data_IF_087984932157
#
_entry.id   IF_087984932157
#
_cell.length_a   1.000
_cell.length_b   1.000
_cell.length_c   1.000
_cell.angle_alpha   90.00
_cell.angle_beta   90.00
_cell.angle_gamma   90.00
#
_symmetry.space_group_name_H-M   'P 1'
#
loop_
_entity.id
_entity.type
_entity.pdbx_description
1 polymer ?
#
# COMPACT_ATOMS: atom_id res chain seq x y z
N UNK A 1 -11.37 -9.12 -3.05
CA UNK A 1 -9.58 -9.35 -3.12
C UNK A 1 -9.69 -10.65 -3.98
N UNK A 2 -8.85 -10.16 -4.68
CA UNK A 2 -8.76 -10.92 -6.27
C UNK A 2 -7.29 -11.26 -6.25
N UNK A 3 -6.62 -12.71 -6.03
CA UNK A 3 -5.49 -12.94 -6.93
C UNK A 3 -5.41 -13.28 -8.04
N UNK A 4 -4.69 -12.28 -9.17
CA UNK A 4 -4.32 -12.84 -10.43
C UNK A 4 -3.22 -13.77 -10.32
N UNK A 5 -3.32 -14.88 -10.34
CA UNK A 5 -2.04 -15.98 -11.09
C UNK A 5 -2.05 -16.52 -12.11
N UNK A 6 -1.11 -16.58 -12.33
CA UNK A 6 -0.70 -16.51 -14.08
C UNK A 6 0.82 -17.27 -14.03
N UNK A 7 0.60 -18.68 -13.67
CA UNK A 7 2.29 -19.66 -13.92
C UNK A 7 2.53 -19.29 -15.44
N UNK A 8 3.67 -19.23 -15.57
CA UNK A 8 4.97 -19.29 -16.86
C UNK A 8 6.20 -20.80 -17.09
N UNK A 9 6.13 -21.43 -17.67
CA UNK A 9 7.40 -22.21 -17.36
C UNK A 9 8.32 -21.73 -18.11
N UNK A 10 9.38 -21.85 -17.59
CA UNK A 10 10.71 -21.53 -18.38
C UNK A 10 11.43 -22.21 -19.20
N UNK A 11 12.00 -22.16 -20.23
CA UNK A 11 13.26 -22.86 -20.63
C UNK A 11 14.21 -23.69 -20.34
N UNK A 12 14.16 -25.00 -20.59
CA UNK A 12 15.05 -26.02 -20.21
C UNK A 12 16.66 -25.83 -20.56
N UNK A 13 17.57 -25.25 -20.35
CA UNK A 13 18.68 -25.53 -20.32
C UNK A 13 19.23 -26.63 -19.68
N UNK A 14 19.92 -27.79 -20.55
CA UNK A 14 20.13 -29.06 -20.27
C UNK A 14 21.21 -29.06 -19.71
N UNK A 15 21.16 -29.19 -17.95
CA UNK A 15 22.94 -30.63 -17.73
C UNK A 15 22.63 -31.54 -17.28
N UNK A 16 22.76 -32.87 -18.26
CA UNK A 16 21.84 -34.02 -17.53
C UNK A 16 23.14 -34.82 -17.45
N UNK A 17 23.25 -35.34 -16.23
CA UNK A 17 24.56 -36.30 -15.69
C UNK A 17 23.65 -37.50 -16.14
N UNK A 18 24.30 -38.55 -16.52
CA UNK A 18 23.71 -40.09 -17.08
C UNK A 18 23.91 -40.41 -15.85
N UNK A 19 22.63 -41.42 -15.22
CA UNK A 19 22.33 -41.93 -14.16
C UNK A 19 23.15 -43.60 -14.02
N UNK A 20 23.37 -43.45 -13.16
CA UNK A 20 24.33 -44.69 -12.68
C UNK A 20 23.44 -45.89 -11.85
N UNK A 21 23.05 -46.89 -12.55
CA UNK A 21 22.54 -48.10 -11.58
C UNK A 21 22.90 -48.15 -10.29
N UNK A 22 21.54 -47.83 -9.66
CA UNK A 22 21.40 -48.71 -7.74
C UNK A 22 21.06 -47.90 -6.77
N UNK A 23 19.69 -47.24 -6.85
CA UNK A 23 19.36 -46.88 -5.55
C UNK A 23 17.20 -46.81 -5.72
N UNK A 24 16.77 -47.31 -4.56
CA UNK A 24 15.68 -47.14 -4.42
C UNK A 24 15.37 -45.72 -5.26
N UNK A 25 14.22 -46.28 -6.18
CA UNK A 25 13.73 -44.66 -5.83
C UNK A 25 12.57 -44.70 -5.14
N UNK A 26 12.72 -43.69 -4.26
CA UNK A 26 11.68 -42.95 -3.52
C UNK A 26 10.54 -42.39 -4.23
N UNK A 27 9.68 -42.59 -4.91
CA UNK A 27 8.64 -41.92 -5.60
C UNK A 27 8.18 -40.89 -5.14
N UNK A 28 8.63 -39.87 -4.89
CA UNK A 28 8.45 -38.55 -4.83
C UNK A 28 7.68 -38.12 -5.71
N UNK A 29 6.31 -37.90 -5.20
CA UNK A 29 4.71 -37.61 -6.18
C UNK A 29 4.85 -36.70 -6.33
N UNK A 30 5.57 -35.54 -6.40
CA UNK A 30 5.36 -34.10 -6.46
C UNK A 30 6.62 -33.51 -6.59
N UNK A 31 7.14 -32.82 -8.08
CA UNK A 31 8.32 -31.87 -8.21
C UNK A 31 7.63 -30.66 -7.92
N UNK A 32 8.56 -29.93 -7.18
CA UNK A 32 8.37 -28.37 -7.09
C UNK A 32 8.74 -27.74 -8.10
N UNK A 33 7.56 -26.98 -8.94
CA UNK A 33 7.54 -26.24 -9.53
C UNK A 33 7.53 -24.76 -8.70
N UNK A 34 8.63 -24.22 -9.22
CA UNK A 34 8.84 -22.77 -8.81
C UNK A 34 8.17 -21.14 -10.11
N UNK A 35 7.40 -20.82 -9.32
CA UNK A 35 6.57 -19.96 -10.06
C UNK A 35 7.03 -18.52 -9.75
N UNK A 36 7.15 -17.63 -10.30
CA UNK A 36 7.07 -16.01 -10.16
C UNK A 36 6.22 -15.45 -10.43
N UNK A 37 5.10 -14.98 -9.73
CA UNK A 37 4.43 -13.84 -10.24
C UNK A 37 4.63 -12.36 -9.69
N UNK A 38 4.02 -11.41 -10.02
CA UNK A 38 3.70 -10.51 -9.63
C UNK A 38 2.48 -9.85 -8.20
N UNK A 39 2.84 -9.74 -7.46
CA UNK A 39 1.80 -9.37 -6.16
C UNK A 39 1.02 -7.96 -6.44
N UNK A 40 -0.30 -7.43 -6.61
CA UNK A 40 -0.82 -6.51 -6.09
C UNK A 40 -1.80 -6.33 -5.13
N UNK A 41 -1.79 -4.87 -4.15
CA UNK A 41 -2.51 -5.39 -3.07
C UNK A 41 -3.26 -3.84 -3.57
N UNK A 42 -4.21 -2.97 -3.47
CA UNK A 42 -4.75 -1.92 -3.02
C UNK A 42 -5.09 -1.62 -1.53
N UNK A 43 -4.33 -0.30 -0.99
CA UNK A 43 -4.79 -0.31 0.23
C UNK A 43 -5.33 1.19 0.13
N UNK A 44 -6.19 1.34 1.25
CA UNK A 44 -6.82 2.84 1.51
C UNK A 44 -6.34 3.39 2.73
N UNK A 45 -6.27 4.68 3.70
CA UNK A 45 -5.40 4.76 4.29
C UNK A 45 -6.37 6.09 4.86
N UNK A 46 -7.56 6.36 5.99
CA UNK A 46 -8.04 6.96 6.45
C UNK A 46 -7.64 7.64 7.30
N UNK A 47 -7.41 8.75 6.96
CA UNK A 47 -6.05 9.51 8.02
C UNK A 47 -7.09 10.51 8.92
N UNK A 48 -7.84 11.23 8.42
CA UNK A 48 -8.67 11.78 9.88
C UNK A 48 -9.49 10.37 11.17
N UNK A 49 -9.22 9.45 10.60
CA UNK A 49 -9.77 8.25 11.00
C UNK A 49 -8.42 7.92 12.33
N UNK A 50 -7.50 8.05 11.71
CA UNK A 50 -5.97 7.75 12.60
C UNK A 50 -6.10 8.10 14.24
N UNK A 51 -6.09 7.80 15.27
CA UNK A 51 -6.81 7.91 16.35
C UNK A 51 -7.78 8.29 16.75
N UNK A 52 -8.75 8.43 15.85
CA UNK A 52 -10.00 8.88 16.05
C UNK A 52 -11.00 7.81 16.82
N UNK A 53 -11.17 7.29 17.54
CA UNK A 53 -11.99 5.72 18.30
C UNK A 53 -13.76 6.64 18.61
N UNK A 54 -14.66 5.92 17.41
CA UNK A 54 -15.99 6.34 17.39
C UNK A 54 -16.84 5.47 19.04
N UNK A 55 -17.53 5.97 19.68
CA UNK A 55 -17.91 5.33 20.56
C UNK A 55 -19.59 5.28 20.11
N UNK A 56 -20.06 3.94 21.08
CA UNK A 56 -21.68 3.22 20.16
C UNK A 56 -22.47 4.32 20.67
N UNK A 57 -23.62 4.14 19.78
CA UNK A 57 -24.51 4.81 19.80
C UNK A 57 -25.31 4.49 20.55
N UNK A 58 -26.60 4.86 21.03
CA UNK A 58 -27.60 4.94 21.99
C UNK A 58 -28.33 3.51 21.99
N UNK A 59 -28.75 3.15 20.66
CA UNK A 59 -29.27 1.92 20.23
C UNK A 59 -28.70 0.74 20.13
N UNK A 60 -27.00 0.82 20.35
CA UNK A 60 -26.33 -0.37 20.11
C UNK A 60 -26.03 -0.57 18.55
N UNK A 61 -26.80 0.09 17.38
CA UNK A 61 -26.85 -0.18 16.18
C UNK A 61 -25.80 0.50 15.37
N UNK A 62 -24.58 0.42 15.53
CA UNK A 62 -23.39 0.71 14.77
C UNK A 62 -22.20 0.28 14.54
N UNK A 63 -21.01 -0.47 14.19
CA UNK A 63 -20.43 -1.58 14.29
C UNK A 63 -18.87 -0.60 15.15
N UNK A 64 -19.09 -0.02 16.52
CA UNK A 64 -18.21 0.19 17.00
C UNK A 64 -16.84 -0.06 16.48
N UNK A 65 -15.56 0.43 16.34
CA UNK A 65 -14.60 0.53 16.10
C UNK A 65 -13.90 0.01 17.86
N UNK A 66 -14.46 -1.43 18.05
CA UNK A 66 -14.09 -1.84 19.28
C UNK A 66 -14.06 -1.95 20.57
N UNK A 67 -14.25 -1.02 20.71
CA UNK A 67 -14.26 0.12 22.38
C UNK A 67 -15.46 0.17 23.15
N UNK A 68 -15.93 -0.03 24.50
CA UNK A 68 -17.01 0.53 24.84
C UNK A 68 -16.02 2.20 25.21
N UNK A 69 -17.43 2.92 25.92
CA UNK A 69 -16.94 4.59 26.06
C UNK A 69 -15.79 4.53 27.37
N UNK A 70 -16.22 3.66 28.10
CA UNK A 70 -15.05 3.05 28.97
C UNK A 70 -13.83 2.50 28.94
N UNK A 71 -13.81 1.65 27.78
CA UNK A 71 -12.49 1.20 26.67
C UNK A 71 -11.58 2.29 26.21
N UNK A 72 -12.24 3.21 25.82
CA UNK A 72 -11.83 4.28 24.87
C UNK A 72 -11.14 5.47 25.75
N UNK A 73 -12.20 5.90 26.99
CA UNK A 73 -11.70 6.18 27.72
C UNK A 73 -9.83 5.83 28.85
N UNK A 74 -10.27 4.42 28.91
CA UNK A 74 -9.33 3.74 29.61
C UNK A 74 -7.89 3.61 28.38
N UNK A 75 -8.45 3.75 27.31
CA UNK A 75 -7.16 3.72 26.32
C UNK A 75 -6.68 5.18 26.26
N UNK A 76 -7.46 6.48 26.49
CA UNK A 76 -7.64 7.36 26.62
C UNK A 76 -6.25 7.80 27.81
N UNK A 77 -7.09 7.13 28.74
CA UNK A 77 -6.14 7.43 30.03
C UNK A 77 -4.84 6.61 30.54
N UNK A 78 -4.99 5.68 29.85
CA UNK A 78 -3.67 4.52 29.62
C UNK A 78 -2.56 4.98 29.02
N UNK A 79 -3.20 6.09 28.07
CA UNK A 79 -1.89 7.03 26.92
C UNK A 79 -2.02 8.68 27.76
N UNK A 80 -2.28 8.99 28.69
CA UNK A 80 -2.26 9.81 29.68
C UNK A 80 -1.88 11.54 28.42
N UNK A 81 -2.45 11.56 27.20
CA UNK A 81 -1.95 12.21 26.14
C UNK A 81 -3.21 13.03 25.78
N UNK A 82 -3.87 13.88 26.80
CA UNK A 82 -4.33 15.53 25.94
C UNK A 82 -5.39 14.81 25.03
N UNK A 83 -6.39 14.15 25.18
CA UNK A 83 -6.95 13.33 24.10
C UNK A 83 -8.55 13.92 24.41
N UNK A 84 -9.16 14.21 23.32
CA UNK A 84 -10.74 14.96 23.39
C UNK A 84 -11.65 14.39 22.94
N UNK A 85 -12.66 14.71 23.39
CA UNK A 85 -14.45 14.09 23.17
C UNK A 85 -14.15 15.08 22.15
N UNK A 86 -14.63 14.56 20.98
CA UNK A 86 -15.09 14.93 19.54
C UNK A 86 -16.40 14.45 18.85
N UNK A 87 -16.91 14.73 17.75
CA UNK A 87 -18.06 14.28 16.56
C UNK A 87 -16.84 13.87 15.45
N UNK A 88 -17.35 12.89 15.07
CA UNK A 88 -16.78 12.06 13.86
C UNK A 88 -17.76 11.64 13.06
N UNK A 89 -17.57 12.20 11.97
CA UNK A 89 -18.97 11.31 11.00
C UNK A 89 -20.22 11.30 11.80
N UNK A 90 -20.84 12.38 12.18
CA UNK A 90 -21.89 11.84 12.78
C UNK A 90 -21.75 10.96 14.22
N UNK A 91 -20.62 10.90 14.66
CA UNK A 91 -21.14 9.81 15.41
C UNK A 91 -19.76 10.43 16.84
N UNK A 92 -20.32 10.29 18.17
CA UNK A 92 -19.21 10.70 19.21
C UNK A 92 -18.17 9.89 19.23
N UNK A 93 -16.70 10.62 19.31
CA UNK A 93 -15.97 9.70 19.58
C UNK A 93 -14.61 10.56 20.77
N UNK A 94 -13.79 9.87 20.95
CA UNK A 94 -12.34 10.04 21.42
C UNK A 94 -11.55 10.49 20.51
N UNK A 95 -10.32 11.77 20.31
CA UNK A 95 -9.24 11.88 19.35
C UNK A 95 -8.31 11.98 20.24
N UNK A 96 -6.96 11.06 19.92
CA UNK A 96 -5.84 11.73 20.13
C UNK A 96 -5.53 13.37 19.67
N UNK A 97 -4.53 13.68 20.28
CA UNK A 97 -3.60 14.74 19.83
C UNK A 97 -2.73 14.77 18.40
N UNK A 98 -3.23 15.31 17.70
CA UNK A 98 -2.54 15.63 15.94
C UNK A 98 -0.68 14.92 16.08
N UNK A 99 -0.47 15.14 16.94
CA UNK A 99 1.39 14.75 17.47
C UNK A 99 1.05 13.23 17.48
N UNK A 100 0.49 11.86 17.89
CA UNK A 100 0.35 11.02 18.35
C UNK A 100 -0.16 10.12 16.46
N UNK A 101 -0.94 11.05 16.06
CA UNK A 101 -2.07 10.81 14.87
C UNK A 101 -0.83 10.48 13.80
N UNK A 102 -0.26 11.78 13.68
CA UNK A 102 0.71 11.64 12.38
C UNK A 102 2.07 10.84 13.11
N UNK A 103 2.44 10.40 13.99
CA UNK A 103 3.23 9.61 14.54
C UNK A 103 2.57 7.99 14.13
N UNK A 104 1.67 7.73 14.35
CA UNK A 104 1.01 6.56 13.53
C UNK A 104 0.86 6.00 12.27
N UNK A 105 0.46 7.40 11.72
CA UNK A 105 0.81 7.34 10.53
C UNK A 105 1.84 7.35 9.76
N UNK A 106 3.13 7.97 10.18
CA UNK A 106 4.45 7.72 9.46
C UNK A 106 4.80 6.47 10.24
N UNK A 107 4.82 5.63 11.20
CA UNK A 107 5.43 4.42 11.98
C UNK A 107 4.56 3.35 10.85
N UNK A 108 3.58 3.48 10.25
CA UNK A 108 2.96 2.79 8.96
C UNK A 108 3.55 2.48 8.23
N UNK A 109 4.12 4.14 7.79
CA UNK A 109 4.52 3.98 6.41
C UNK A 109 5.87 3.38 6.27
N UNK A 110 6.69 4.14 7.45
CA UNK A 110 8.11 3.34 7.55
C UNK A 110 8.47 1.72 7.55
N UNK A 111 7.23 1.01 8.46
CA UNK A 111 6.84 -0.25 8.56
C UNK A 111 7.30 -0.75 6.90
N UNK A 112 5.91 -0.47 6.23
CA UNK A 112 5.74 -0.69 4.69
C UNK A 112 7.23 -0.48 4.22
N UNK A 113 8.18 0.77 4.26
CA UNK A 113 9.75 0.65 3.38
C UNK A 113 10.27 -0.34 4.27
N UNK A 114 9.91 -0.94 5.26
CA UNK A 114 10.88 -2.03 6.21
C UNK A 114 10.69 -3.53 6.15
N UNK A 115 9.44 -3.49 5.22
CA UNK A 115 8.81 -5.25 4.99
C UNK A 115 9.99 -5.94 4.45
N UNK A 116 10.12 -6.72 4.74
CA UNK A 116 11.37 -7.74 4.53
C UNK A 116 11.04 -9.46 4.96
N UNK A 117 12.12 -9.86 3.95
CA UNK A 117 11.48 -11.22 4.17
C UNK A 117 10.59 -12.00 3.74
N UNK A 118 10.49 -13.38 3.39
CA UNK A 118 8.96 -14.15 3.50
C UNK A 118 9.07 -15.74 4.93
N UNK A 119 7.67 -15.74 4.34
CA UNK A 119 7.20 -16.38 5.17
C UNK A 119 8.13 -17.99 5.70
N UNK A 120 8.37 -18.35 6.75
CA UNK A 120 9.52 -18.76 7.60
C UNK A 120 10.64 -19.04 6.99
N UNK A 121 11.31 -17.74 7.47
CA UNK A 121 12.89 -17.63 7.39
C UNK A 121 13.34 -17.69 5.19
N UNK A 122 12.56 -17.52 4.73
CA UNK A 122 13.21 -17.55 2.91
C UNK A 122 12.88 -19.07 2.51
N UNK A 123 12.41 -20.11 3.77
CA UNK A 123 12.07 -21.21 2.91
C UNK A 123 10.98 -21.22 1.24
N UNK A 124 10.28 -20.77 1.34
CA UNK A 124 9.18 -20.38 0.14
C UNK A 124 10.01 -18.97 -0.56
N UNK A 125 11.39 -18.27 -0.36
CA UNK A 125 12.55 -17.61 -1.53
C UNK A 125 11.09 -16.41 -1.95
N UNK A 126 9.88 -15.90 -1.57
CA UNK A 126 9.38 -15.14 -1.46
C UNK A 126 9.83 -13.11 -1.18
N UNK A 127 10.50 -12.70 -1.90
CA UNK A 127 10.26 -11.41 -1.74
C UNK A 127 9.32 -10.50 -1.44
N UNK A 128 9.14 -9.96 -0.46
CA UNK A 128 8.06 -9.10 0.36
C UNK A 128 8.19 -7.98 -0.02
N UNK A 129 9.24 -7.11 -0.16
CA UNK A 129 9.84 -5.79 -0.49
C UNK A 129 9.14 -5.56 -1.60
N UNK A 130 8.24 -4.08 -1.48
CA UNK A 130 7.66 -3.62 -2.55
C UNK A 130 8.53 -3.66 -4.06
N UNK A 131 8.39 -3.76 -4.71
CA UNK A 131 9.12 -3.61 -6.09
C UNK A 131 8.34 -2.08 -6.80
N UNK A 132 7.04 -2.02 -6.68
CA UNK A 132 6.22 -0.91 -7.02
C UNK A 132 5.15 -0.66 -6.15
N UNK A 133 5.10 0.69 -5.78
CA UNK A 133 3.77 1.63 -4.75
C UNK A 133 3.61 2.80 -5.99
N UNK A 134 2.03 3.24 -6.04
CA UNK A 134 1.79 4.20 -6.37
C UNK A 134 0.83 4.88 -5.24
N UNK A 135 0.79 5.63 -4.84
CA UNK A 135 0.16 6.68 -3.71
C UNK A 135 -0.24 8.13 -4.26
N UNK A 136 -1.66 8.57 -4.18
CA UNK A 136 -2.67 9.48 -3.78
C UNK A 136 -3.05 10.02 -3.22
N UNK A 137 -2.68 11.30 -2.64
CA UNK A 137 -3.50 11.77 -1.70
C UNK A 137 -5.02 12.31 -2.46
N UNK A 138 -5.79 11.60 -1.84
CA UNK A 138 -6.90 11.47 -2.30
C UNK A 138 -8.30 12.06 -1.28
N UNK A 139 -9.47 13.02 -1.67
CA UNK A 139 -10.61 13.24 -0.92
C UNK A 139 -11.69 12.64 -0.62
N UNK A 140 -11.58 11.17 -0.25
CA UNK A 140 -12.63 10.21 -0.68
C UNK A 140 -12.35 8.96 -0.42
N UNK A 141 -13.43 7.88 -0.48
CA UNK A 141 -12.57 6.36 -0.04
C UNK A 141 -12.83 5.47 -1.57
N UNK A 142 -12.96 6.13 -2.95
CA UNK A 142 -12.52 5.54 -3.67
C UNK A 142 -10.86 5.54 -3.97
N UNK A 143 -10.17 4.45 -4.95
CA UNK A 143 -9.40 4.38 -4.78
C UNK A 143 -9.04 4.81 -6.83
N UNK A 144 -8.21 5.54 -7.33
CA UNK A 144 -8.30 5.93 -8.70
C UNK A 144 -7.49 5.14 -9.39
N UNK A 145 -5.95 4.90 -8.85
CA UNK A 145 -5.28 3.94 -8.97
C UNK A 145 -5.51 2.70 -9.58
N UNK A 146 -6.59 1.51 -9.20
CA UNK A 146 -7.02 1.00 -9.89
C UNK A 146 -7.32 -0.04 -10.89
N UNK A 147 -6.68 0.78 -11.96
CA UNK A 147 -6.44 0.44 -13.52
C UNK A 147 -5.27 0.81 -13.85
N UNK A 148 -4.36 1.60 -13.33
CA UNK A 148 -3.23 2.27 -13.45
C UNK A 148 -1.95 0.80 -13.50
N UNK A 149 -2.04 -0.12 -12.49
CA UNK A 149 -1.33 -1.46 -11.92
C UNK A 149 -2.68 -2.42 -12.57
N UNK A 150 -2.61 -2.98 -13.52
CA UNK A 150 -3.14 -4.29 -13.47
C UNK A 150 -2.53 -5.53 -13.82
N UNK A 151 -2.93 -6.19 -14.29
CA UNK A 151 -2.53 -7.53 -15.08
C UNK A 151 -3.43 -8.04 -16.26
N UNK A 152 -2.42 -8.71 -17.42
CA UNK A 152 -3.31 -8.60 -18.73
C UNK A 152 -2.34 -10.48 -18.64
N UNK A 153 -3.61 -11.10 -19.14
CA UNK A 153 -2.83 -12.75 -19.52
C UNK A 153 -1.76 -12.99 -20.29
N UNK A 154 -1.96 -12.21 -21.18
CA UNK A 154 -1.39 -12.25 -22.71
C UNK A 154 0.51 -11.56 -21.96
N UNK A 155 0.26 -10.26 -21.61
CA UNK A 155 1.38 -9.31 -20.90
C UNK A 155 2.07 -9.62 -19.72
N UNK A 156 1.16 -9.72 -18.60
CA UNK A 156 1.78 -9.79 -17.44
C UNK A 156 1.22 -8.75 -16.64
N UNK A 157 2.15 -8.34 -16.02
CA UNK A 157 1.92 -6.57 -14.99
C UNK A 157 1.86 -5.46 -16.21
N UNK A 158 0.88 -4.87 -16.54
CA UNK A 158 0.69 -3.57 -17.07
C UNK A 158 1.07 -2.42 -15.80
N UNK A 159 1.63 -1.18 -16.30
CA UNK A 159 1.80 0.11 -15.72
C UNK A 159 1.41 1.09 -16.59
N UNK A 160 0.65 1.76 -16.35
CA UNK A 160 -0.75 2.23 -17.41
C UNK A 160 -0.51 3.72 -17.33
N UNK A 161 0.49 4.64 -17.50
CA UNK A 161 0.69 6.21 -17.29
C UNK A 161 -0.42 6.96 -17.86
N UNK A 162 -1.20 6.34 -19.17
CA UNK A 162 -2.21 7.33 -19.45
C UNK A 162 -3.26 7.43 -19.08
N UNK A 163 -3.59 6.03 -18.47
CA UNK A 163 -4.95 5.36 -17.39
C UNK A 163 -4.24 6.56 -16.25
N UNK A 164 -3.33 6.55 -15.57
CA UNK A 164 -3.31 7.52 -14.60
C UNK A 164 -3.68 8.84 -14.85
N UNK A 165 -3.00 9.47 -16.17
CA UNK A 165 -3.31 10.80 -16.66
C UNK A 165 -5.22 11.20 -16.85
N UNK A 166 -5.45 10.39 -17.35
CA UNK A 166 -7.01 10.19 -17.72
C UNK A 166 -7.46 10.38 -15.90
N UNK A 167 -7.65 9.40 -15.07
CA UNK A 167 -7.89 9.69 -13.77
C UNK A 167 -7.80 10.36 -12.86
N UNK A 168 -6.33 11.17 -12.99
CA UNK A 168 -6.51 12.18 -12.16
C UNK A 168 -6.86 13.30 -13.14
N UNK A 169 -7.34 13.57 -14.41
CA UNK A 169 -8.24 14.75 -14.85
C UNK A 169 -9.54 14.34 -14.48
N UNK A 170 -10.25 13.59 -14.79
CA UNK A 170 -11.82 12.95 -14.30
C UNK A 170 -11.59 13.61 -12.39
N UNK A 171 -10.78 13.27 -11.80
CA UNK A 171 -10.98 13.52 -10.30
C UNK A 171 -10.48 14.85 -10.00
N UNK A 172 -10.08 15.92 -10.89
CA UNK A 172 -9.60 16.73 -10.66
C UNK A 172 -10.71 17.99 -9.70
N UNK A 173 -9.41 18.34 -8.17
CA UNK A 173 -10.20 19.07 -6.97
C UNK A 173 -10.47 17.87 -5.96
N UNK A 174 -10.65 16.41 -6.61
CA UNK A 174 -10.61 15.54 -5.62
C UNK A 174 -9.17 14.70 -5.05
N UNK A 175 -7.80 15.02 -5.50
CA UNK A 175 -6.45 14.89 -5.31
C UNK A 175 -5.91 15.88 -5.02
N UNK A 176 -4.93 15.63 -4.51
CA UNK A 176 -3.66 16.80 -4.14
C UNK A 176 -2.16 16.33 -4.84
N UNK A 177 -1.16 16.92 -5.29
CA UNK A 177 0.22 16.41 -5.93
C UNK A 177 0.78 16.65 -4.73
N UNK A 178 2.10 15.59 -4.61
CA UNK A 178 2.48 14.54 -5.95
C UNK A 178 1.62 13.49 -6.22
N UNK A 179 1.50 12.64 -6.90
CA UNK A 179 1.06 11.14 -6.80
C UNK A 179 2.85 10.95 -6.63
N UNK A 180 3.09 9.87 -5.90
CA UNK A 180 4.45 9.25 -5.80
C UNK A 180 4.17 7.90 -5.98
N UNK A 181 5.75 7.90 -6.66
CA UNK A 181 5.54 6.10 -7.42
C UNK A 181 6.78 5.87 -6.95
N UNK A 182 6.98 5.00 -6.11
CA UNK A 182 7.98 3.91 -5.78
C UNK A 182 7.89 3.30 -6.61
N UNK A 183 9.63 2.91 -7.39
CA UNK A 183 9.71 1.79 -8.56
C UNK A 183 11.19 1.58 -8.07
N UNK A 184 11.37 0.49 -7.62
CA UNK A 184 12.75 0.08 -7.65
C UNK A 184 13.64 -0.26 -8.97
N UNK A 185 14.71 0.49 -9.03
CA UNK A 185 15.88 0.09 -10.44
C UNK A 185 15.65 -1.17 -10.71
N UNK A 186 15.88 -2.37 -11.82
CA UNK A 186 16.31 -3.23 -12.47
C UNK A 186 14.49 -3.93 -12.45
N UNK A 187 13.54 -3.29 -11.73
CA UNK A 187 12.12 -4.29 -11.71
C UNK A 187 11.19 -3.50 -13.02
N UNK A 188 11.26 -4.50 -13.88
CA UNK A 188 10.18 -3.86 -14.82
C UNK A 188 11.03 -2.55 -16.10
N UNK A 189 12.08 -2.30 -16.13
CA UNK A 189 13.00 -0.74 -16.36
C UNK A 189 11.94 -0.43 -18.09
N UNK A 190 11.67 -1.52 -18.74
CA UNK A 190 10.81 -0.99 -19.86
C UNK A 190 9.24 -0.40 -19.58
N UNK A 191 8.78 -0.98 -18.74
CA UNK A 191 7.54 -0.44 -18.33
C UNK A 191 7.62 0.56 -17.79
N UNK A 192 8.61 1.23 -17.00
CA UNK A 192 8.96 1.98 -16.33
C UNK A 192 9.77 3.43 -17.20
N UNK A 193 10.22 3.07 -18.24
CA UNK A 193 10.76 3.78 -19.61
C UNK A 193 9.39 3.69 -20.68
N UNK A 194 8.37 3.36 -20.72
CA UNK A 194 7.24 3.54 -21.20
C UNK A 194 6.11 4.85 -19.75
N UNK A 195 5.91 4.37 -19.05
CA UNK A 195 5.48 5.30 -18.37
C UNK A 195 5.93 6.58 -18.06
N UNK A 196 7.41 6.41 -18.08
CA UNK A 196 7.84 7.92 -17.99
C UNK A 196 7.59 9.03 -18.78
N UNK A 197 7.73 8.37 -20.14
CA UNK A 197 7.28 8.47 -21.59
C UNK A 197 5.77 9.26 -21.62
N UNK A 198 4.61 8.46 -20.73
CA UNK A 198 3.61 8.73 -21.16
C UNK A 198 3.23 10.00 -19.68
N UNK A 199 4.18 10.41 -18.96
CA UNK A 199 3.98 10.87 -17.66
C UNK A 199 4.89 12.25 -17.85
N UNK A 200 5.20 12.17 -19.11
CA UNK A 200 6.77 13.47 -18.99
C UNK A 200 6.46 14.61 -18.35
N UNK A 201 4.92 15.27 -19.02
CA UNK A 201 4.80 16.47 -18.24
C UNK A 201 4.31 16.15 -17.10
N UNK A 202 3.81 15.80 -16.53
CA UNK A 202 3.49 16.33 -14.99
C UNK A 202 4.89 15.36 -14.01
N UNK A 203 5.78 14.65 -14.88
CA UNK A 203 7.47 14.49 -13.95
C UNK A 203 7.85 16.09 -14.37
N UNK A 204 7.64 16.61 -15.09
CA UNK A 204 8.78 17.81 -15.37
C UNK A 204 7.90 19.14 -14.49
N UNK A 205 6.57 18.62 -14.32
CA UNK A 205 5.91 19.73 -13.30
C UNK A 205 5.65 19.50 -11.50
N UNK A 206 6.22 18.16 -11.53
CA UNK A 206 6.46 17.23 -10.08
C UNK A 206 5.16 17.23 -9.55
N UNK A 207 4.28 17.41 -10.67
CA UNK A 207 2.71 16.70 -9.93
C UNK A 207 2.61 15.42 -9.92
N UNK A 208 3.45 14.38 -10.78
CA UNK A 208 3.96 12.91 -10.63
C UNK A 208 5.69 12.98 -10.19
N UNK A 209 6.16 12.25 -9.06
CA UNK A 209 7.60 12.32 -9.01
C UNK A 209 7.44 10.48 -8.07
N UNK A 210 8.80 9.77 -8.94
CA UNK A 210 9.02 8.55 -8.87
C UNK A 210 10.34 8.47 -8.40
N UNK A 211 10.81 7.89 -7.78
CA UNK A 211 11.91 7.31 -6.68
C UNK A 211 11.70 5.96 -6.29
N UNK A 212 12.89 5.20 -5.18
CA UNK A 212 12.95 3.89 -5.59
C UNK A 212 11.59 3.88 -3.89
N UNK A 213 10.61 2.86 -3.75
CA UNK A 213 10.00 2.59 -2.68
C UNK A 213 10.01 3.01 -1.12
N UNK A 214 11.24 2.41 -0.70
CA UNK A 214 11.88 3.11 0.14
C UNK A 214 12.02 4.31 0.29
N UNK A 215 12.54 5.52 -0.31
CA UNK A 215 12.42 6.45 -0.48
C UNK A 215 11.46 7.13 -0.27
N UNK A 216 10.69 6.53 -1.08
CA UNK A 216 8.85 7.59 -1.21
C UNK A 216 7.91 7.37 -0.04
N UNK A 217 8.25 6.52 0.74
CA UNK A 217 7.30 5.59 1.83
C UNK A 217 7.78 6.59 3.22
N UNK A 218 9.02 7.08 2.86
CA UNK A 218 10.04 7.13 4.00
C UNK A 218 10.19 9.15 3.84
N UNK A 219 9.94 9.20 2.97
CA UNK A 219 9.77 10.64 2.92
C UNK A 219 8.59 11.13 3.32
N UNK A 220 7.61 10.50 3.09
CA UNK A 220 6.13 10.72 3.00
C UNK A 220 6.03 10.18 4.33
N UNK A 221 6.85 9.62 5.02
CA UNK A 221 6.41 9.41 6.69
C UNK A 221 7.67 10.98 7.90
N UNK A 222 8.19 11.19 6.59
CA UNK A 222 8.67 12.36 7.19
C UNK A 222 7.89 13.65 6.99
N UNK A 223 7.29 13.84 5.79
CA UNK A 223 6.23 15.12 5.40
C UNK A 223 5.59 14.67 6.35
N UNK A 224 4.78 13.60 6.80
CA UNK A 224 3.50 13.50 7.88
C UNK A 224 3.71 14.11 9.44
N UNK A 225 5.34 14.05 9.77
CA UNK A 225 5.81 14.27 10.85
C UNK A 225 5.62 15.69 11.19
N UNK A 226 5.92 16.22 9.78
CA UNK A 226 6.07 18.22 9.96
C UNK A 226 4.42 18.61 9.97
N UNK A 227 4.73 19.51 9.93
CA UNK A 227 3.13 20.69 10.01
C UNK A 227 2.40 20.46 8.38
N UNK A 228 2.87 19.99 7.44
CA UNK A 228 2.79 20.25 5.79
C UNK A 228 1.41 19.48 5.34
N UNK A 229 1.12 18.17 6.20
CA UNK A 229 0.27 17.38 6.08
C UNK A 229 -1.11 17.71 6.93
N UNK A 230 -0.86 18.40 7.96
CA UNK A 230 -1.80 18.78 9.05
C UNK A 230 -3.33 18.64 8.75
N UNK A 231 -3.50 19.26 7.94
CA UNK A 231 -5.00 18.86 6.86
C UNK A 231 -5.89 17.89 6.52
N UNK A 232 -4.78 17.05 6.15
CA UNK A 232 -5.29 15.56 6.40
C UNK A 232 -5.54 15.01 7.25
N UNK A 233 -5.40 15.34 8.47
CA UNK A 233 -6.17 14.37 9.97
C UNK A 233 -7.08 15.32 9.96
N UNK A 234 -7.81 16.50 9.48
CA UNK A 234 -8.67 16.84 9.33
C UNK A 234 -9.89 16.03 8.52
N UNK A 235 -11.30 16.15 9.25
CA UNK A 235 -12.37 15.80 8.55
C UNK A 235 -12.96 16.63 8.31
N UNK A 236 -12.86 17.91 6.96
CA UNK A 236 -13.85 18.74 6.72
C UNK A 236 -15.15 17.86 6.67
N UNK A 237 -16.28 18.71 7.51
CA UNK A 237 -17.40 19.13 6.86
C UNK A 237 -18.04 18.61 5.77
N UNK A 238 -18.40 17.80 5.40
CA UNK A 238 -19.29 17.91 4.21
C UNK A 238 -21.06 18.55 3.86
#
# INVERSE_FOLDING_TARGET
>A
MTTLRVPRPRHRHGCSPAPRRGTRRSRQLHGHEFYTADLASPFLLDLPRIGTFTLPGANGVGRPNYLTSEQALQVAEAAASDATATTFRDRHAVRLPIEERKRRAALLLESLAHLSGGAKQALDYGDRVPSLIVLVPFKGGINPLAHVIDGDEATGLRVRGDVLRKELAAWEGEWEAPVRIGWRPGFRDDLREDFEKECAEELAEQTVVIDHPRAVLRGLAAEMRSTALDAWFEDPAR
#
